data_IF_992448051495
#
_entry.id   IF_992448051495
#
_cell.length_a   1.000
_cell.length_b   1.000
_cell.length_c   1.000
_cell.angle_alpha   90.00
_cell.angle_beta   90.00
_cell.angle_gamma   90.00
#
_symmetry.space_group_name_H-M   'P 1'
#
loop_
_entity.id
_entity.type
_entity.pdbx_description
1 polymer ?
#
# COMPACT_ATOMS: atom_id res chain seq x y z
N UNK A 1 14.70 -17.76 1.71
CA UNK A 1 14.29 -17.55 3.29
C UNK A 1 12.98 -17.39 3.24
N UNK A 2 12.47 -18.32 4.71
CA UNK A 2 10.78 -18.18 4.58
C UNK A 2 10.88 -17.15 5.70
N UNK A 3 10.74 -16.31 6.04
CA UNK A 3 10.24 -15.61 7.19
C UNK A 3 8.75 -15.77 8.30
N UNK A 4 9.35 -16.67 9.34
CA UNK A 4 8.29 -17.03 10.11
C UNK A 4 8.20 -15.81 11.90
N UNK A 5 7.83 -14.73 10.76
CA UNK A 5 7.22 -14.03 11.93
C UNK A 5 6.47 -14.62 13.51
N UNK A 6 6.63 -14.04 14.20
CA UNK A 6 5.57 -14.52 15.92
C UNK A 6 5.41 -13.12 16.48
N UNK A 7 4.58 -12.76 16.75
CA UNK A 7 4.01 -11.97 17.50
C UNK A 7 4.22 -12.04 18.73
N UNK A 8 4.90 -10.88 19.57
CA UNK A 8 5.05 -11.11 21.34
C UNK A 8 4.02 -11.28 22.08
N UNK A 9 3.91 -12.30 22.72
CA UNK A 9 3.42 -12.67 23.45
C UNK A 9 2.32 -11.45 24.69
N UNK A 10 2.70 -10.47 24.54
CA UNK A 10 2.36 -9.14 25.53
C UNK A 10 1.03 -8.78 24.17
N UNK A 11 1.65 -8.93 22.99
CA UNK A 11 0.65 -8.35 21.87
C UNK A 11 -0.18 -9.33 20.92
N UNK A 12 -1.42 -9.86 21.87
CA UNK A 12 -2.21 -11.44 21.28
C UNK A 12 -3.28 -10.53 20.43
N UNK A 13 -3.66 -11.69 19.18
CA UNK A 13 -4.75 -10.73 18.62
C UNK A 13 -4.45 -10.10 17.34
N UNK A 14 -4.84 -10.49 16.32
CA UNK A 14 -4.95 -9.19 14.33
C UNK A 14 -5.30 -8.04 15.09
N UNK A 15 -6.23 -7.62 15.73
CA UNK A 15 -6.58 -6.15 15.96
C UNK A 15 -5.66 -5.63 17.00
N UNK A 16 -5.29 -6.07 17.91
CA UNK A 16 -4.55 -5.44 18.70
C UNK A 16 -2.85 -5.44 18.13
N UNK A 17 -2.16 -6.30 17.20
CA UNK A 17 -0.92 -6.03 16.64
C UNK A 17 -1.08 -4.72 15.56
N UNK A 18 -2.24 -4.57 14.97
CA UNK A 18 -2.47 -3.32 14.07
C UNK A 18 -2.82 -2.28 14.55
N UNK A 19 -3.47 -2.10 15.77
CA UNK A 19 -3.57 -1.08 16.31
C UNK A 19 -2.24 -0.64 17.15
N UNK A 20 -1.76 -1.41 17.55
CA UNK A 20 -0.87 -1.08 18.62
C UNK A 20 0.29 -0.15 17.86
N UNK A 21 0.70 -1.20 16.55
CA UNK A 21 1.77 -0.93 15.65
C UNK A 21 1.59 0.37 14.96
N UNK A 22 0.41 0.90 14.39
CA UNK A 22 -0.08 1.76 13.42
C UNK A 22 0.10 3.05 14.88
N UNK A 23 -0.26 3.15 16.21
CA UNK A 23 -0.26 4.12 17.45
C UNK A 23 1.20 4.02 18.38
N UNK A 24 1.44 3.09 18.99
CA UNK A 24 1.91 3.19 20.38
C UNK A 24 3.79 2.35 19.64
N UNK A 25 3.90 1.65 18.64
CA UNK A 25 5.52 0.77 18.73
C UNK A 25 6.08 1.91 17.88
N UNK A 26 7.12 1.67 18.59
CA UNK A 26 8.59 2.17 18.01
C UNK A 26 8.97 2.52 16.20
N UNK A 27 9.19 2.97 15.72
CA UNK A 27 8.90 3.28 14.43
C UNK A 27 10.41 2.95 13.75
N UNK A 28 11.49 3.91 14.29
CA UNK A 28 12.69 4.36 14.28
C UNK A 28 13.68 4.81 15.45
N UNK A 29 14.67 4.25 15.59
CA UNK A 29 16.17 4.65 16.35
C UNK A 29 16.43 5.87 16.43
N UNK A 30 16.44 7.57 17.25
CA UNK A 30 17.00 8.87 16.74
C UNK A 30 16.33 9.50 16.30
N UNK A 31 16.34 9.88 15.43
CA UNK A 31 15.66 11.75 14.43
C UNK A 31 14.59 10.67 13.51
N UNK A 32 13.24 11.38 13.70
CA UNK A 32 12.46 10.92 12.66
C UNK A 32 12.77 11.26 10.91
N UNK A 33 12.40 10.47 10.08
CA UNK A 33 12.97 10.82 8.75
C UNK A 33 12.53 11.99 8.72
N UNK A 34 13.14 12.48 8.00
CA UNK A 34 13.25 13.84 6.86
C UNK A 34 12.77 13.63 5.44
N UNK A 35 11.84 14.50 5.18
CA UNK A 35 11.10 14.19 2.90
C UNK A 35 11.31 15.70 2.75
N UNK A 36 12.00 15.43 1.42
CA UNK A 36 12.02 16.55 0.30
C UNK A 36 10.53 15.96 -0.14
N UNK A 37 9.98 17.30 -0.53
CA UNK A 37 8.62 17.18 -1.87
C UNK A 37 8.99 17.95 -2.70
N UNK A 38 9.05 16.80 -4.04
CA UNK A 38 8.93 17.22 -5.41
C UNK A 38 7.53 17.11 -6.08
N UNK A 39 6.96 17.89 -6.85
CA UNK A 39 5.41 17.61 -7.34
C UNK A 39 5.60 17.24 -8.41
N UNK A 40 5.31 16.30 -9.33
CA UNK A 40 5.03 15.99 -10.23
C UNK A 40 3.93 15.87 -11.06
N UNK A 41 3.80 16.83 -12.26
CA UNK A 41 2.67 16.93 -13.48
C UNK A 41 2.53 15.63 -13.97
N UNK A 42 0.95 15.49 -14.17
CA UNK A 42 0.87 14.27 -14.47
C UNK A 42 0.13 14.48 -16.28
N UNK A 43 0.12 13.04 -17.23
CA UNK A 43 -0.48 13.43 -18.72
C UNK A 43 -1.78 13.78 -18.56
N UNK A 44 -2.38 13.63 -17.61
CA UNK A 44 -3.56 14.05 -17.46
C UNK A 44 -4.20 15.56 -17.13
N UNK A 45 -3.08 16.42 -16.78
CA UNK A 45 -2.93 18.14 -16.22
C UNK A 45 -3.55 18.17 -14.97
N UNK A 46 -3.12 16.74 -14.06
CA UNK A 46 -3.49 16.71 -12.58
C UNK A 46 -1.75 17.02 -11.96
N UNK A 47 -1.66 16.33 -10.67
CA UNK A 47 -0.48 16.43 -9.84
C UNK A 47 0.06 14.94 -9.08
N UNK A 48 0.97 14.45 -8.84
CA UNK A 48 1.08 13.74 -8.03
C UNK A 48 2.57 14.16 -7.16
N UNK A 49 2.30 14.13 -5.41
CA UNK A 49 3.88 14.39 -4.98
C UNK A 49 4.47 13.33 -4.38
N UNK A 50 5.41 13.59 -4.69
CA UNK A 50 7.01 12.55 -3.76
C UNK A 50 7.54 12.78 -2.71
N UNK A 51 7.73 12.52 -2.15
CA UNK A 51 8.25 12.56 -0.58
C UNK A 51 9.62 12.04 -1.05
N UNK A 52 10.85 12.32 -0.91
CA UNK A 52 11.78 11.67 -0.99
C UNK A 52 12.80 11.80 0.42
N UNK A 53 12.99 10.75 0.78
CA UNK A 53 13.56 10.87 1.94
C UNK A 53 15.07 11.59 1.95
N UNK A 54 15.41 12.61 2.92
CA UNK A 54 16.67 13.53 3.01
C UNK A 54 17.88 12.71 3.66
N UNK A 55 19.05 12.61 2.48
CA UNK A 55 20.11 11.80 2.82
C UNK A 55 21.10 12.66 3.68
N UNK A 56 21.23 11.65 5.00
CA UNK A 56 22.51 12.45 6.21
C UNK A 56 24.00 12.45 5.07
N UNK A 57 23.97 11.52 4.27
CA UNK A 57 25.52 11.45 3.88
C UNK A 57 25.31 11.27 2.39
N UNK A 58 25.96 11.48 1.35
CA UNK A 58 25.43 11.65 -0.09
C UNK A 58 26.05 10.26 -0.11
N UNK A 59 24.96 9.76 -1.24
CA UNK A 59 24.80 7.94 -1.74
C UNK A 59 25.50 7.95 -3.37
N UNK A 60 25.82 7.14 -3.58
CA UNK A 60 26.32 6.84 -4.81
C UNK A 60 25.23 6.97 -5.93
N UNK A 61 25.74 7.03 -6.87
CA UNK A 61 24.36 7.22 -8.48
C UNK A 61 23.71 5.75 -8.97
N UNK A 62 24.38 5.12 -8.63
CA UNK A 62 23.68 3.61 -8.44
C UNK A 62 23.07 2.56 -7.32
N UNK A 63 22.98 3.73 -6.14
CA UNK A 63 22.75 2.93 -4.86
C UNK A 63 21.08 2.53 -5.27
N UNK A 64 20.61 1.22 -4.84
CA UNK A 64 19.27 1.09 -4.87
C UNK A 64 18.34 2.26 -4.56
N UNK A 65 17.18 2.31 -4.94
CA UNK A 65 16.06 3.02 -5.17
C UNK A 65 14.99 2.28 -4.53
N UNK A 66 14.42 2.72 -3.27
CA UNK A 66 13.26 1.73 -2.49
C UNK A 66 11.90 2.50 -2.82
N UNK A 67 10.94 1.99 -3.16
CA UNK A 67 9.92 3.03 -3.35
C UNK A 67 8.61 2.63 -3.06
N UNK A 68 8.02 3.12 -2.21
CA UNK A 68 6.65 2.77 -1.33
C UNK A 68 5.61 3.47 -1.54
N UNK A 69 4.91 2.88 -2.08
CA UNK A 69 3.08 3.29 -1.95
C UNK A 69 2.39 2.70 -1.04
N UNK A 70 1.83 3.82 -0.08
CA UNK A 70 0.79 3.79 0.79
C UNK A 70 -0.22 3.20 0.73
N UNK A 71 -0.61 2.43 1.87
CA UNK A 71 -1.97 2.19 2.13
C UNK A 71 -3.19 3.37 2.09
N UNK A 72 -4.57 2.89 2.04
CA UNK A 72 -5.24 3.66 2.11
C UNK A 72 -5.39 4.88 3.23
N UNK A 73 -5.95 6.37 2.71
CA UNK A 73 -5.53 7.73 3.72
C UNK A 73 -3.59 7.55 3.83
N UNK A 74 -2.90 7.06 4.06
CA UNK A 74 -1.40 6.62 3.81
C UNK A 74 -1.19 7.89 3.07
N UNK A 75 0.57 7.95 3.71
CA UNK A 75 1.28 8.93 3.26
C UNK A 75 2.99 8.65 3.76
N UNK A 76 4.15 9.17 3.63
CA UNK A 76 5.02 9.28 4.15
C UNK A 76 5.17 9.05 5.86
N UNK A 77 4.29 9.87 6.47
CA UNK A 77 3.94 9.48 7.49
C UNK A 77 3.71 8.56 8.65
N UNK A 78 3.38 8.11 7.36
CA UNK A 78 2.70 6.29 7.90
C UNK A 78 3.84 5.80 8.73
N UNK A 79 3.14 4.80 9.97
CA UNK A 79 4.08 3.75 10.72
C UNK A 79 5.17 3.27 9.92
N UNK A 80 4.60 2.27 9.03
CA UNK A 80 5.61 1.47 8.32
C UNK A 80 6.52 2.41 7.08
N UNK A 81 6.04 3.29 6.68
CA UNK A 81 6.88 3.98 5.76
C UNK A 81 8.06 4.92 6.54
N UNK A 82 8.05 5.33 8.20
CA UNK A 82 8.66 5.98 8.61
C UNK A 82 9.99 4.21 9.21
N UNK A 83 8.78 3.33 9.73
CA UNK A 83 10.20 1.88 9.79
C UNK A 83 11.27 1.72 8.56
N UNK A 84 10.36 1.45 7.46
CA UNK A 84 10.85 1.39 6.10
C UNK A 84 11.90 2.47 5.84
N UNK A 85 12.16 3.83 6.39
CA UNK A 85 13.07 5.01 5.98
C UNK A 85 13.91 4.60 6.97
N UNK A 86 13.65 3.97 8.40
CA UNK A 86 14.87 4.04 9.11
C UNK A 86 15.89 2.28 8.57
N UNK A 87 15.21 1.14 7.48
CA UNK A 87 15.93 0.12 7.17
C UNK A 87 16.28 0.21 5.88
N UNK A 88 15.99 0.97 4.79
CA UNK A 88 16.55 2.22 3.65
C UNK A 88 17.93 2.89 4.03
N UNK A 89 17.56 3.73 5.11
CA UNK A 89 18.81 4.21 5.60
C UNK A 89 20.03 3.78 6.20
N UNK A 90 19.62 2.53 6.77
CA UNK A 90 21.11 2.21 7.76
C UNK A 90 21.25 1.05 6.65
N UNK A 91 20.85 0.97 5.26
CA UNK A 91 21.47 -0.02 3.75
C UNK A 91 22.06 0.48 3.42
N UNK A 92 21.56 2.43 3.09
CA UNK A 92 22.27 3.50 2.14
C UNK A 92 21.73 3.37 1.13
N UNK A 93 20.32 2.69 0.85
CA UNK A 93 19.15 2.88 0.07
C UNK A 93 18.94 4.27 -0.09
N UNK A 94 18.52 4.42 -1.20
CA UNK A 94 17.53 6.06 -1.65
C UNK A 94 16.11 5.03 -1.29
N UNK A 95 15.26 6.20 -0.91
CA UNK A 95 13.96 6.02 -0.97
C UNK A 95 13.24 7.41 -1.03
N UNK A 96 11.62 6.77 -1.94
CA UNK A 96 10.28 7.60 -2.62
C UNK A 96 9.47 7.15 -1.97
N UNK A 97 8.52 7.65 -1.89
CA UNK A 97 7.24 8.07 -1.63
C UNK A 97 5.98 8.37 -2.32
N UNK A 98 5.70 7.69 -3.25
CA UNK A 98 5.01 8.67 -4.31
C UNK A 98 3.50 8.67 -3.26
N UNK A 99 3.23 9.61 -3.26
CA UNK A 99 1.70 10.12 -3.06
C UNK A 99 0.61 9.39 -4.15
N UNK A 100 -0.77 8.97 -3.68
CA UNK A 100 -1.75 8.85 -4.74
C UNK A 100 -2.65 10.41 -4.48
N UNK A 101 -3.04 10.14 -5.58
CA UNK A 101 -3.92 11.78 -5.66
C UNK A 101 -4.82 12.40 -4.39
N UNK A 102 -4.33 13.34 -4.06
CA UNK A 102 -4.95 13.89 -2.69
C UNK A 102 -4.62 13.50 -1.83
N UNK A 103 -3.42 12.33 -1.53
CA UNK A 103 -3.22 12.08 -0.29
C UNK A 103 -1.49 12.88 0.64
N UNK A 104 -1.02 13.84 -0.23
CA UNK A 104 0.31 14.32 0.25
C UNK A 104 -0.47 15.47 0.82
N UNK A 105 -1.67 15.54 1.70
CA UNK A 105 -2.13 17.01 2.08
C UNK A 105 -2.87 18.41 1.22
N UNK A 106 -2.84 17.88 0.08
CA UNK A 106 -3.33 19.14 -1.11
C UNK A 106 -4.11 18.03 -1.94
N UNK A 107 -5.54 18.33 -2.12
CA UNK A 107 -6.57 17.82 -2.91
C UNK A 107 -5.89 18.30 -4.26
N UNK A 108 -6.01 16.98 -5.21
CA UNK A 108 -5.71 16.73 -6.59
C UNK A 108 -6.87 17.58 -7.39
N UNK A 109 -6.44 17.87 -8.95
CA UNK A 109 -6.68 19.13 -9.46
C UNK A 109 -7.92 18.24 -10.30
N UNK A 110 -7.54 17.38 -10.83
CA UNK A 110 -8.89 16.54 -11.91
C UNK A 110 -10.22 15.85 -11.18
N UNK A 111 -10.81 15.48 -11.70
CA UNK A 111 -12.07 15.05 -11.49
C UNK A 111 -12.39 13.37 -11.00
N UNK A 112 -10.93 12.81 -10.54
CA UNK A 112 -10.64 11.59 -10.27
C UNK A 112 -10.13 11.90 -8.52
N UNK A 113 -10.37 10.97 -8.21
CA UNK A 113 -9.28 10.04 -7.04
C UNK A 113 -8.28 8.64 -7.15
N UNK A 114 -7.55 8.01 -6.24
CA UNK A 114 -7.22 7.33 -6.06
C UNK A 114 -7.82 6.24 -5.88
N UNK A 115 -7.31 4.99 -6.55
CA UNK A 115 -8.38 3.42 -6.49
C UNK A 115 -7.25 1.99 -5.93
N UNK A 116 -7.90 1.23 -5.50
CA UNK A 116 -7.46 0.07 -5.45
C UNK A 116 -6.79 -0.92 -6.42
N UNK A 117 -6.92 -0.55 -7.62
CA UNK A 117 -6.62 -1.10 -8.86
C UNK A 117 -6.44 -0.21 -9.58
N UNK A 118 -5.43 0.99 -9.23
CA UNK A 118 -4.85 2.06 -10.11
C UNK A 118 -3.46 1.09 -11.09
N UNK A 119 -3.48 0.64 -11.60
CA UNK A 119 -1.94 0.00 -11.85
C UNK A 119 -1.48 1.39 -12.83
N UNK A 120 -2.35 1.77 -13.83
CA UNK A 120 -1.36 2.54 -15.05
C UNK A 120 -1.08 3.71 -14.15
N UNK A 121 -1.41 4.32 -13.44
CA UNK A 121 -1.08 4.91 -12.07
C UNK A 121 0.60 5.01 -11.75
N UNK A 122 0.66 3.59 -11.12
CA UNK A 122 1.68 3.05 -10.63
C UNK A 122 2.77 2.94 -11.88
N UNK A 123 2.24 2.18 -13.03
CA UNK A 123 2.98 2.02 -14.65
C UNK A 123 3.72 3.36 -14.76
N UNK A 124 2.83 4.57 -14.58
CA UNK A 124 3.89 6.14 -14.69
C UNK A 124 4.54 6.47 -13.85
N UNK A 125 4.21 6.12 -12.85
CA UNK A 125 5.38 7.22 -11.34
C UNK A 125 6.57 6.22 -11.78
N UNK A 126 6.60 4.89 -11.60
CA UNK A 126 7.67 3.60 -11.68
C UNK A 126 8.55 3.82 -13.02
N UNK A 127 7.43 4.25 -14.22
CA UNK A 127 8.45 4.55 -15.61
C UNK A 127 9.41 5.72 -15.44
N UNK A 128 8.55 6.91 -15.15
CA UNK A 128 8.90 7.93 -14.45
C UNK A 128 10.52 7.91 -13.57
N UNK A 129 10.54 7.26 -12.90
CA UNK A 129 11.38 6.92 -11.46
C UNK A 129 12.40 6.12 -12.54
N UNK A 130 12.29 5.23 -13.06
CA UNK A 130 12.88 4.16 -14.18
C UNK A 130 14.05 5.30 -14.65
N UNK A 131 13.05 6.14 -15.32
CA UNK A 131 14.34 7.28 -16.44
C UNK A 131 14.82 8.13 -15.42
N UNK A 132 14.77 8.46 -14.32
CA UNK A 132 15.77 9.48 -13.19
C UNK A 132 16.89 7.96 -12.72
N UNK A 133 16.50 7.50 -12.46
CA UNK A 133 17.80 6.29 -12.27
C UNK A 133 18.29 5.39 -12.53
N UNK A 134 19.75 5.06 -12.38
CA UNK A 134 19.89 3.87 -13.18
C UNK A 134 20.46 2.59 -12.16
N UNK A 135 20.25 2.62 -10.84
CA UNK A 135 20.54 1.32 -9.78
C UNK A 135 19.51 0.66 -10.01
N UNK A 136 19.15 -0.45 -8.82
CA UNK A 136 18.14 -1.24 -8.50
C UNK A 136 16.94 -0.64 -8.76
N UNK A 137 15.55 -0.54 -8.25
CA UNK A 137 14.34 -0.27 -8.70
C UNK A 137 13.80 -1.23 -7.67
N UNK A 138 13.42 -1.35 -6.06
CA UNK A 138 12.40 -2.04 -5.44
C UNK A 138 11.36 -1.15 -4.88
N UNK A 139 10.01 -1.85 -5.30
CA UNK A 139 9.17 -1.56 -5.12
C UNK A 139 8.06 -2.34 -4.25
N UNK A 140 7.64 -1.57 -3.00
CA UNK A 140 7.12 -1.99 -2.33
C UNK A 140 5.42 -1.14 -1.60
N UNK A 141 4.38 -2.32 -1.94
CA UNK A 141 2.85 -1.56 -1.66
C UNK A 141 2.00 -2.04 -0.52
N UNK A 142 1.80 -0.89 0.61
CA UNK A 142 1.60 -1.46 2.02
C UNK A 142 -0.82 -1.80 1.83
N UNK A 143 -1.05 -2.33 1.71
CA UNK A 143 -2.63 -2.65 1.81
C UNK A 143 -2.99 -2.29 0.59
N UNK A 144 -3.81 -1.38 -0.01
CA UNK A 144 -3.84 -0.67 -1.20
C UNK A 144 -3.12 -0.87 -2.20
N UNK A 145 -2.01 -0.03 -1.38
CA UNK A 145 -0.79 0.08 -2.30
C UNK A 145 -0.25 -0.76 -2.70
N UNK A 146 -0.08 -2.02 -1.94
CA UNK A 146 0.42 -3.64 -2.74
C UNK A 146 -0.42 -3.75 -3.76
N UNK A 147 -2.32 -4.35 -3.91
CA UNK A 147 -2.92 -4.71 -4.72
C UNK A 147 -2.39 -3.44 -5.72
N UNK A 148 -2.42 -2.34 -5.79
CA UNK A 148 -2.08 -1.67 -6.87
C UNK A 148 -1.27 -2.36 -7.79
N UNK A 149 0.09 -2.21 -6.58
CA UNK A 149 1.71 -2.56 -7.53
C UNK A 149 1.34 -4.45 -7.90
N UNK A 150 0.87 -4.88 -7.22
CA UNK A 150 0.86 -6.20 -7.42
C UNK A 150 -0.14 -6.60 -8.84
N UNK A 151 -1.61 -5.91 -9.13
CA UNK A 151 -1.81 -5.41 -10.42
C UNK A 151 -1.09 -4.89 -11.37
N UNK A 152 -0.26 -3.91 -11.49
CA UNK A 152 0.55 -3.72 -12.22
C UNK A 152 1.25 -4.96 -12.45
N UNK A 153 2.21 -5.46 -11.62
CA UNK A 153 3.26 -6.60 -11.37
C UNK A 153 2.69 -7.43 -12.81
N UNK A 154 1.33 -8.01 -12.49
CA UNK A 154 0.49 -9.10 -13.52
C UNK A 154 0.03 -8.30 -14.80
N UNK A 155 -0.08 -7.42 -15.06
CA UNK A 155 -0.29 -6.78 -16.30
C UNK A 155 0.76 -6.09 -16.76
N UNK A 156 2.01 -5.83 -16.50
CA UNK A 156 3.01 -5.62 -16.79
C UNK A 156 3.74 -6.64 -17.45
N UNK A 157 3.81 -7.92 -17.06
CA UNK A 157 4.37 -9.26 -17.05
C UNK A 157 6.03 -9.26 -17.33
N UNK A 158 6.04 -10.04 -18.30
CA UNK A 158 7.70 -9.64 -18.35
C UNK A 158 7.99 -8.27 -19.04
N UNK A 159 7.63 -7.56 -19.13
CA UNK A 159 8.02 -5.67 -18.90
C UNK A 159 8.17 -5.14 -17.50
N UNK A 160 7.26 -5.61 -16.36
CA UNK A 160 7.86 -5.60 -15.14
C UNK A 160 9.61 -4.86 -14.83
N UNK A 161 10.58 -6.13 -15.20
CA UNK A 161 11.58 -6.69 -14.97
C UNK A 161 12.36 -5.56 -16.05
N UNK A 162 12.45 -4.71 -16.77
CA UNK A 162 12.56 -3.27 -17.36
C UNK A 162 12.58 -2.60 -16.38
N UNK A 163 11.75 -2.58 -15.51
CA UNK A 163 11.46 -1.22 -14.87
C UNK A 163 11.93 -1.40 -13.33
N UNK A 164 11.51 -2.64 -12.74
CA UNK A 164 12.19 -2.85 -11.37
C UNK A 164 12.52 -4.28 -11.52
N UNK A 165 13.71 -3.91 -9.70
CA UNK A 165 14.23 -5.34 -9.52
C UNK A 165 13.42 -6.38 -8.80
N UNK A 166 12.63 -5.97 -8.04
CA UNK A 166 11.57 -6.88 -7.66
C UNK A 166 10.17 -5.72 -6.53
N UNK A 167 9.09 -6.56 -6.46
CA UNK A 167 7.87 -6.04 -6.07
C UNK A 167 7.48 -6.81 -4.59
N UNK A 168 6.99 -5.95 -3.46
CA UNK A 168 6.72 -6.80 -2.24
C UNK A 168 5.30 -5.98 -1.70
N UNK A 169 4.43 -6.87 -1.99
CA UNK A 169 2.86 -6.46 -1.41
C UNK A 169 3.20 -6.86 -0.11
N UNK A 170 2.35 -6.04 0.75
CA UNK A 170 2.21 -6.45 2.22
C UNK A 170 1.31 -5.92 3.21
N UNK A 171 0.68 -7.24 3.59
CA UNK A 171 -0.93 -6.87 3.85
C UNK A 171 -1.60 -6.55 3.25
N UNK A 172 -1.89 -6.82 1.75
CA UNK A 172 -2.63 -6.32 0.83
C UNK A 172 -3.92 -7.00 0.23
N UNK A 173 -5.20 -6.28 0.34
CA UNK A 173 -6.50 -6.91 0.03
C UNK A 173 -6.35 -7.73 -2.06
N UNK A 174 -5.56 -8.08 -2.00
CA UNK A 174 -5.69 -8.64 -3.27
C UNK A 174 -6.42 -9.01 -3.92
N UNK A 175 -7.52 -9.69 -2.83
CA UNK A 175 -8.91 -9.81 -3.13
C UNK A 175 -9.85 -8.75 -2.52
N UNK A 176 -10.25 -7.85 -3.04
CA UNK A 176 -11.15 -6.81 -2.64
C UNK A 176 -12.20 -7.21 -2.21
N UNK A 177 -13.07 -7.90 -2.90
CA UNK A 177 -14.28 -8.22 -2.45
C UNK A 177 -14.41 -8.92 -0.70
N UNK A 178 -13.58 -10.48 -0.86
CA UNK A 178 -13.77 -10.79 0.60
C UNK A 178 -12.88 -9.94 1.70
N UNK A 179 -12.03 -8.45 1.21
CA UNK A 179 -11.63 -7.80 2.28
C UNK A 179 -12.58 -6.45 2.76
N UNK A 180 -12.97 -6.10 1.94
CA UNK A 180 -14.44 -4.75 1.97
C UNK A 180 -15.20 -5.52 2.63
N UNK A 181 -15.86 -6.80 2.70
CA UNK A 181 -17.13 -7.28 3.09
C UNK A 181 -16.24 -7.47 4.46
N UNK A 182 -15.20 -7.86 4.80
CA UNK A 182 -14.81 -8.36 6.20
C UNK A 182 -14.75 -6.97 7.16
N UNK A 183 -13.99 -5.64 6.18
CA UNK A 183 -13.73 -4.85 6.74
C UNK A 183 -14.96 -3.94 7.16
N UNK A 184 -16.66 -4.40 6.14
CA UNK A 184 -17.55 -3.74 6.34
C UNK A 184 -18.81 -4.54 7.64
N UNK A 185 -18.11 -5.48 8.14
CA UNK A 185 -18.93 -6.79 9.19
C UNK A 185 -18.35 -6.51 10.08
N UNK A 186 -19.22 -6.52 11.56
CA UNK A 186 -18.85 -6.88 12.86
C UNK A 186 -18.22 -5.96 13.82
N UNK A 187 -17.28 -6.06 14.34
CA UNK A 187 -16.21 -4.66 15.06
C UNK A 187 -15.21 -4.49 14.30
N UNK A 188 -15.20 -4.59 13.03
CA UNK A 188 -14.38 -3.96 12.27
C UNK A 188 -14.99 -2.85 11.32
N UNK A 189 -16.38 -3.30 11.01
CA UNK A 189 -17.41 -2.10 11.06
C UNK A 189 -16.92 -0.77 12.01
N UNK A 190 -17.18 -1.04 13.11
CA UNK A 190 -17.57 -0.45 14.16
C UNK A 190 -16.20 0.48 14.20
N UNK A 191 -15.26 -0.16 14.15
CA UNK A 191 -13.33 0.44 14.29
C UNK A 191 -13.24 1.14 13.07
N UNK A 192 -12.84 0.20 11.98
CA UNK A 192 -12.12 0.73 10.93
C UNK A 192 -12.82 1.28 9.81
N UNK A 193 -14.06 0.68 9.40
CA UNK A 193 -14.90 1.36 8.16
C UNK A 193 -15.46 2.43 8.85
N UNK A 194 -15.60 2.94 9.92
CA UNK A 194 -15.73 3.85 10.65
C UNK A 194 -14.84 5.03 10.34
N UNK A 195 -13.55 4.71 10.74
CA UNK A 195 -12.17 5.57 10.57
C UNK A 195 -11.78 6.03 9.78
N UNK A 196 -11.74 4.94 8.41
CA UNK A 196 -11.75 5.27 6.92
C UNK A 196 -12.99 6.40 5.97
N UNK A 197 -13.81 6.09 6.43
CA UNK A 197 -14.95 6.68 6.19
C UNK A 197 -15.28 8.14 6.93
N UNK A 198 -14.59 8.53 7.70
CA UNK A 198 -14.20 9.96 8.85
C UNK A 198 -13.37 10.56 7.67
N UNK A 199 -12.14 9.77 6.87
CA UNK A 199 -11.26 10.74 6.57
C UNK A 199 -11.57 10.56 4.55
N UNK A 200 -11.85 9.77 4.42
CA UNK A 200 -12.69 9.76 2.88
C UNK A 200 -13.80 10.99 2.49
N UNK A 201 -14.92 10.53 3.21
CA UNK A 201 -16.14 11.18 2.81
C UNK A 201 -15.78 12.90 2.93
N UNK A 202 -14.90 13.92 3.60
CA UNK A 202 -14.06 15.14 3.64
C UNK A 202 -14.05 15.05 2.73
N UNK A 203 -13.14 14.45 1.76
CA UNK A 203 -12.09 14.39 0.72
C UNK A 203 -12.99 14.42 -0.85
N UNK A 204 -13.69 13.32 -0.53
CA UNK A 204 -14.88 13.09 -1.45
C UNK A 204 -15.69 14.75 -1.66
N UNK A 205 -16.14 15.48 -0.59
CA UNK A 205 -16.95 16.55 -0.30
C UNK A 205 -15.59 17.66 -0.99
N UNK A 206 -14.81 17.80 -0.38
CA UNK A 206 -14.16 18.52 -1.44
C UNK A 206 -13.88 18.28 -3.04
N UNK A 207 -13.98 16.85 -3.07
CA UNK A 207 -13.82 16.75 -4.94
C UNK A 207 -15.35 17.09 -5.15
N UNK A 208 -16.42 17.18 -5.14
CA UNK A 208 -17.70 17.69 -5.00
C UNK A 208 -17.58 19.43 -5.20
N UNK A 209 -16.99 19.90 -4.40
CA UNK A 209 -16.73 21.32 -4.42
C UNK A 209 -15.97 21.55 -5.59
N UNK A 210 -15.14 21.16 -5.98
CA UNK A 210 -14.22 21.28 -7.22
C UNK A 210 -15.07 21.16 -8.54
N UNK A 211 -16.06 19.54 -8.57
CA UNK A 211 -16.91 19.20 -9.58
C UNK A 211 -18.21 19.20 -9.24
N UNK A 212 -18.84 20.56 -9.33
CA UNK A 212 -20.40 19.84 -8.61
C UNK A 212 -20.97 18.83 -9.66
N UNK A 213 -21.69 18.61 -8.86
CA UNK A 213 -22.69 17.55 -10.06
C UNK A 213 -21.98 16.15 -10.43
N UNK A 214 -20.64 16.09 -9.65
CA UNK A 214 -20.30 14.43 -9.61
C UNK A 214 -20.71 13.43 -9.44
N UNK A 215 -21.19 13.19 -7.93
CA UNK A 215 -22.18 12.32 -7.15
C UNK A 215 -23.27 12.88 -6.33
N UNK A 216 -24.20 12.20 -5.96
CA UNK A 216 -25.48 12.71 -4.67
C UNK A 216 -24.52 13.30 -3.55
N UNK A 217 -24.70 14.12 -2.73
CA UNK A 217 -23.80 14.14 -1.68
C UNK A 217 -24.94 13.61 -0.23
N UNK A 218 -25.80 13.76 -0.87
CA UNK A 218 -26.67 12.68 0.80
C UNK A 218 -26.96 11.03 0.49
N UNK A 219 -26.39 10.75 -0.48
CA UNK A 219 -25.87 9.31 -0.72
C UNK A 219 -24.74 9.08 0.11
N UNK A 220 -23.37 9.93 -0.55
CA UNK A 220 -22.58 9.79 -0.24
C UNK A 220 -22.14 9.93 1.64
N UNK A 221 -23.27 11.16 1.93
CA UNK A 221 -23.18 10.89 3.57
C UNK A 221 -24.10 9.99 4.44
N UNK A 222 -24.99 9.90 3.50
CA UNK A 222 -25.74 8.21 4.36
C UNK A 222 -24.73 7.22 4.00
N UNK A 223 -23.71 6.67 3.30
CA UNK A 223 -23.04 5.76 3.28
C UNK A 223 -22.21 5.79 4.79
N UNK A 224 -22.27 4.12 5.14
CA UNK A 224 -21.87 3.80 6.36
C UNK A 224 -20.88 2.58 6.20
N UNK A 225 -20.58 2.01 4.78
CA UNK A 225 -19.45 0.62 4.65
C UNK A 225 -18.98 1.15 3.74
N UNK A 226 -17.51 0.74 3.43
CA UNK A 226 -16.67 0.87 2.40
C UNK A 226 -17.79 0.84 0.78
N UNK A 227 -18.31 -0.55 0.64
CA UNK A 227 -19.03 -1.13 -0.21
C UNK A 227 -20.26 0.44 -0.64
N UNK A 228 -20.88 0.81 0.62
CA UNK A 228 -21.99 2.34 -0.04
C UNK A 228 -20.90 3.28 -0.50
N UNK A 229 -19.86 3.26 -0.22
CA UNK A 229 -18.84 4.82 -0.22
C UNK A 229 -18.22 4.33 -1.48
N UNK A 230 -18.11 3.06 -2.19
CA UNK A 230 -17.47 3.14 -3.31
C UNK A 230 -18.25 2.81 -4.56
N UNK A 231 -20.07 2.36 -3.50
CA UNK A 231 -20.78 2.88 -5.12
C UNK A 231 -21.43 4.53 -5.34
N UNK A 232 -21.12 4.94 -4.62
CA UNK A 232 -21.85 6.43 -5.03
C UNK A 232 -20.27 7.27 -5.45
N UNK A 233 -18.96 7.12 -5.01
CA UNK A 233 -17.85 7.58 -5.13
C UNK A 233 -16.95 7.04 -6.06
N UNK A 234 -16.12 5.98 -5.51
CA UNK A 234 -14.71 5.09 -6.17
C UNK A 234 -15.66 5.19 -7.67
N UNK A 235 -16.50 3.89 -7.55
CA UNK A 235 -16.80 3.30 -8.68
C UNK A 235 -17.37 4.14 -10.20
N UNK A 236 -18.69 4.70 -9.83
CA UNK A 236 -18.65 6.03 -10.51
C UNK A 236 -17.49 7.23 -11.18
N UNK A 237 -16.44 7.29 -10.63
CA UNK A 237 -15.57 8.12 -11.00
C UNK A 237 -14.44 7.55 -12.03
N UNK A 238 -14.20 6.43 -11.93
CA UNK A 238 -13.16 5.37 -12.34
C UNK A 238 -14.07 4.72 -13.73
N UNK A 239 -15.35 5.14 -13.80
CA UNK A 239 -15.90 4.36 -14.89
C UNK A 239 -16.53 2.57 -14.50
N UNK A 240 -16.61 1.97 -13.59
CA UNK A 240 -17.24 1.25 -13.01
C UNK A 240 -18.24 1.23 -12.44
N UNK A 241 -19.18 -0.02 -13.29
CA UNK A 241 -20.88 -0.39 -12.99
C UNK A 241 -21.28 -0.16 -11.41
N UNK A 242 -20.07 -0.01 -10.54
CA UNK A 242 -20.64 -0.48 -9.31
C UNK A 242 -19.73 -1.12 -8.16
N UNK A 243 -19.60 -0.98 -6.93
CA UNK A 243 -18.69 -1.64 -6.37
C UNK A 243 -17.86 -2.93 -6.49
N UNK A 244 -19.32 -3.77 -6.94
CA UNK A 244 -18.89 -5.31 -7.21
C UNK A 244 -18.29 -5.63 -8.56
N UNK A 245 -18.29 -4.21 -9.66
CA UNK A 245 -17.37 -4.59 -10.83
C UNK A 245 -16.12 -3.63 -10.78
N UNK A 246 -16.09 -2.87 -9.01
CA UNK A 246 -15.10 -2.29 -9.48
C UNK A 246 -13.89 -3.47 -7.97
N UNK A 247 -14.52 -3.87 -7.00
CA UNK A 247 -14.04 -4.80 -6.52
C UNK A 247 -13.60 -5.84 -7.31
N UNK A 248 -14.21 -6.98 -8.10
CA UNK A 248 -14.28 -8.09 -9.22
C UNK A 248 -12.73 -7.27 -9.90
N UNK A 249 -12.96 -6.09 -10.64
CA UNK A 249 -12.28 -6.11 -11.85
C UNK A 249 -10.54 -4.93 -11.26
N UNK A 250 -10.39 -4.61 -10.12
CA UNK A 250 -9.58 -3.89 -9.25
C UNK A 250 -8.55 -4.96 -8.77
N UNK A 251 -9.05 -6.39 -8.21
CA UNK A 251 -8.32 -7.30 -7.20
C UNK A 251 -7.52 -7.58 -7.68
N UNK A 252 -5.92 -7.73 -7.55
CA UNK A 252 -5.10 -8.09 -7.89
C UNK A 252 -4.75 -9.84 -8.23
N UNK A 253 -5.47 -10.57 -7.33
CA UNK A 253 -5.90 -12.27 -7.00
C UNK A 253 -5.39 -13.03 -8.51
N UNK A 254 -6.52 -12.62 -9.34
CA UNK A 254 -6.57 -13.62 -10.72
C UNK A 254 -5.46 -13.06 -11.46
N UNK A 255 -4.70 -12.04 -11.25
CA UNK A 255 -3.39 -11.50 -11.76
C UNK A 255 -1.96 -12.41 -11.09
N UNK A 256 -2.25 -12.87 -10.34
CA UNK A 256 -0.64 -13.22 -9.89
C UNK A 256 -0.43 -14.36 -10.71
N UNK A 257 -0.64 -14.94 -10.95
CA UNK A 257 -0.52 -16.09 -11.99
C UNK A 257 0.57 -15.73 -13.11
N UNK A 258 0.56 -14.03 -13.47
CA UNK A 258 1.24 -13.50 -14.91
C UNK A 258 2.05 -12.54 -14.52
N UNK A 259 2.49 -12.68 -12.82
CA UNK A 259 3.76 -11.99 -12.55
C UNK A 259 4.95 -11.95 -13.09
N UNK A 260 6.02 -11.81 -13.68
CA UNK A 260 6.72 -12.46 -13.99
C UNK A 260 8.49 -11.52 -13.82
N UNK A 261 8.06 -11.00 -12.23
CA UNK A 261 9.50 -10.32 -11.74
C UNK A 261 9.30 -10.77 -10.31
N UNK A 262 10.40 -10.76 -9.70
CA UNK A 262 10.35 -11.16 -8.83
C UNK A 262 9.67 -10.87 -7.90
N UNK A 263 8.40 -11.81 -6.52
CA UNK A 263 7.75 -11.01 -5.94
C UNK A 263 7.42 -11.80 -4.69
N UNK A 264 7.13 -10.50 -4.28
CA UNK A 264 6.62 -11.43 -2.75
C UNK A 264 5.54 -11.00 -2.24
N UNK A 265 4.59 -11.52 -1.73
CA UNK A 265 3.05 -11.15 -0.94
C UNK A 265 2.93 -11.73 0.71
N UNK A 266 3.00 -11.03 1.45
CA UNK A 266 2.99 -10.88 2.58
C UNK A 266 1.84 -10.75 3.50
N UNK A 267 1.26 -12.06 3.54
CA UNK A 267 0.03 -10.88 4.27
C UNK A 267 -0.42 -12.24 5.88
N UNK A 268 -0.22 -11.49 6.79
CA UNK A 268 -0.39 -12.51 8.11
C UNK A 268 -1.90 -12.95 8.07
N UNK A 269 -2.05 -14.33 8.68
CA UNK A 269 -3.02 -14.88 8.20
C UNK A 269 -4.62 -14.61 9.79
N UNK A 270 -3.55 -13.97 10.32
CA UNK A 270 -5.21 -13.08 11.71
C UNK A 270 -5.21 -11.64 11.41
N UNK A 271 -4.69 -11.18 9.94
CA UNK A 271 -4.99 -9.71 9.46
C UNK A 271 -6.83 -9.09 9.48
N UNK A 272 -6.95 -8.41 10.59
CA UNK A 272 -8.89 -8.19 10.58
C UNK A 272 -9.19 -8.04 9.46
N UNK A 273 -8.63 -7.23 8.18
CA UNK A 273 -8.64 -6.55 7.28
C UNK A 273 -9.03 -7.82 5.66
N UNK A 274 -8.36 -9.36 5.99
CA UNK A 274 -8.38 -9.78 4.96
C UNK A 274 -8.31 -11.38 5.51
N UNK A 275 -9.80 -11.66 5.30
CA UNK A 275 -9.73 -13.58 5.71
C UNK A 275 -8.60 -14.57 5.23
N UNK A 276 -8.13 -14.92 5.98
CA UNK A 276 -7.41 -16.50 5.58
C UNK A 276 -7.75 -17.21 4.83
N UNK A 277 -9.30 -17.34 4.44
CA UNK A 277 -9.01 -18.13 3.52
C UNK A 277 -9.28 -17.61 1.90
N UNK A 278 -8.98 -16.22 1.86
CA UNK A 278 -9.42 -15.39 0.47
C UNK A 278 -7.44 -14.65 0.27
N UNK A 279 -6.82 -15.69 1.10
CA UNK A 279 -5.36 -15.38 0.40
C UNK A 279 -4.97 -16.43 -0.25
N UNK A 280 -4.16 -16.03 -1.15
CA UNK A 280 -3.86 -16.75 -2.65
C UNK A 280 -2.96 -18.07 -2.15
N UNK A 281 -2.86 -19.00 -3.03
CA UNK A 281 -2.25 -20.05 -2.42
C UNK A 281 -1.22 -20.70 -3.79
N UNK A 282 -0.27 -21.66 -3.45
CA UNK A 282 0.79 -21.36 -4.82
C UNK A 282 -0.03 -21.84 -5.88
N UNK A 283 -1.04 -22.63 -6.32
CA UNK A 283 -1.56 -23.13 -7.08
C UNK A 283 -1.98 -21.85 -8.13
N UNK A 284 -2.31 -20.59 -7.56
CA UNK A 284 -2.82 -19.65 -7.91
C UNK A 284 -1.28 -18.48 -8.37
N UNK A 285 -0.47 -18.69 -7.72
CA UNK A 285 0.41 -17.39 -8.72
C UNK A 285 1.26 -18.24 -9.64
N UNK A 286 2.38 -17.14 -9.53
CA UNK A 286 3.36 -18.33 -11.07
C UNK A 286 4.51 -17.93 -10.14
N UNK A 287 5.53 -18.86 -10.75
CA UNK A 287 7.10 -19.05 -9.47
C UNK A 287 7.74 -17.89 -9.82
N UNK A 288 7.23 -16.66 -10.09
CA UNK A 288 8.01 -15.57 -9.53
C UNK A 288 7.36 -14.76 -8.03
N UNK A 289 6.43 -15.56 -7.62
CA UNK A 289 5.67 -15.31 -6.41
C UNK A 289 5.74 -16.13 -5.45
N UNK A 290 6.92 -15.84 -4.07
CA UNK A 290 6.67 -15.80 -3.09
C UNK A 290 6.09 -15.57 -2.44
N UNK A 291 5.08 -16.41 -1.52
CA UNK A 291 3.67 -16.07 -0.72
C UNK A 291 4.85 -16.37 0.77
N UNK A 292 4.61 -15.70 1.82
CA UNK A 292 4.55 -15.40 3.42
C UNK A 292 3.56 -15.45 4.04
N UNK A 293 3.02 -16.18 4.23
CA UNK A 293 1.76 -16.17 5.48
C UNK A 293 1.91 -17.10 6.71
N UNK A 294 2.82 -15.59 7.15
CA UNK A 294 2.71 -15.71 9.31
C UNK A 294 1.39 -15.84 9.83
N UNK A 295 1.27 -16.69 11.20
CA UNK A 295 -0.34 -17.11 11.44
C UNK A 295 -0.25 -15.82 12.33
N UNK A 296 0.58 -14.95 12.57
CA UNK A 296 0.31 -13.43 13.18
C UNK A 296 0.95 -12.31 12.38
N UNK A 297 0.88 -11.38 13.09
CA UNK A 297 1.26 -10.03 12.31
C UNK A 297 -0.45 -8.88 12.18
N UNK A 298 -1.33 -9.28 12.39
CA UNK A 298 -2.52 -8.36 12.36
C UNK A 298 -2.66 -7.70 10.50
N UNK A 299 -3.17 -6.40 10.36
CA UNK A 299 -2.85 -5.07 9.53
C UNK A 299 -1.40 -4.34 9.42
N UNK A 300 -0.66 -4.86 9.05
CA UNK A 300 1.03 -3.94 9.13
C UNK A 300 1.03 -3.90 10.66
N UNK A 301 1.21 -5.10 10.86
CA UNK A 301 1.45 -5.01 12.58
C UNK A 301 2.72 -5.33 12.90
N UNK A 302 3.06 -6.10 12.41
CA UNK A 302 4.55 -6.92 12.35
C UNK A 302 5.60 -6.54 13.53
N UNK A 303 5.11 -5.99 14.90
CA UNK A 303 6.28 -5.58 15.72
C UNK A 303 7.02 -6.32 16.68
N UNK A 304 7.90 -6.15 17.09
CA UNK A 304 8.51 -7.38 17.43
C UNK A 304 9.57 -6.97 19.16
N UNK A 305 10.01 -7.34 19.48
CA UNK A 305 11.08 -7.74 20.60
C UNK A 305 10.21 -7.31 21.99
N UNK A 306 10.89 -6.68 23.20
CA UNK A 306 10.20 -6.40 24.50
C UNK A 306 9.30 -5.12 24.55
N UNK A 307 8.41 -5.49 25.31
CA UNK A 307 7.21 -3.92 25.54
C UNK A 307 8.60 -3.07 25.57
N UNK A 308 8.33 -1.94 25.06
CA UNK A 308 7.26 -1.39 24.17
C UNK A 308 7.15 -2.35 22.49
N UNK A 309 8.65 -2.75 22.16
CA UNK A 309 8.93 -3.33 20.90
C UNK A 309 9.12 -2.25 19.88
N UNK A 310 9.12 -2.75 18.88
CA UNK A 310 9.74 -1.84 17.24
C UNK A 310 9.40 -2.30 16.39
N UNK A 311 9.07 -2.20 15.10
CA UNK A 311 8.40 -1.92 13.66
C UNK A 311 10.11 -2.51 12.84
N UNK A 312 10.92 -3.14 13.14
CA UNK A 312 12.49 -2.89 12.69
C UNK A 312 12.02 -4.45 12.25
N UNK A 313 11.54 -5.29 12.41
CA UNK A 313 11.97 -7.02 11.99
C UNK A 313 11.25 -6.95 10.45
N UNK A 314 9.73 -6.49 10.16
CA UNK A 314 9.28 -6.78 8.44
C UNK A 314 9.94 -5.81 7.60
N UNK A 315 10.61 -4.26 8.18
CA UNK A 315 11.35 -3.70 6.97
C UNK A 315 12.47 -4.36 6.89
N UNK A 316 13.26 -5.18 7.45
CA UNK A 316 14.69 -5.46 7.76
C UNK A 316 13.77 -7.58 6.88
N UNK A 317 12.95 -8.05 6.47
CA UNK A 317 13.21 -9.26 6.19
C UNK A 317 12.35 -8.83 4.61
N UNK A 318 12.18 -7.67 4.71
CA UNK A 318 11.19 -7.44 3.18
C UNK A 318 12.63 -6.79 2.19
N UNK A 319 13.38 -6.29 3.10
CA UNK A 319 15.05 -5.39 2.04
C UNK A 319 15.62 -6.56 2.06
N UNK A 320 15.71 -7.31 2.97
CA UNK A 320 16.22 -8.83 2.56
C UNK A 320 16.12 -9.81 1.79
N UNK A 321 14.75 -10.06 1.58
CA UNK A 321 14.31 -10.73 0.92
C UNK A 321 14.49 -9.96 -0.92
N UNK A 322 14.29 -8.78 -0.97
CA UNK A 322 14.80 -7.92 -1.96
C UNK A 322 16.15 -8.28 -2.58
N UNK A 323 16.92 -8.18 -1.79
CA UNK A 323 18.57 -8.18 -1.86
C UNK A 323 18.49 -9.58 -2.11
N UNK A 324 18.28 -10.92 -1.95
CA UNK A 324 18.07 -12.17 -2.04
C UNK A 324 17.46 -12.40 -3.73
N UNK A 325 17.00 -12.05 -4.15
CA UNK A 325 15.69 -12.41 -5.73
C UNK A 325 15.33 -10.88 -6.47
N UNK A 326 15.46 -10.05 -6.06
CA UNK A 326 15.95 -8.76 -7.25
C UNK A 326 17.15 -8.27 -7.85
#
# INVERSE_FOLDING_TARGET
MIWDYRAPWWLPGGNFQTIYAAKLARRYSGHKPQWSRERWDTPDSDFVDVDWRVEESPLTEDAPLFVLFHGLEGSSSSHYAEAFAEETRARGWRMAVPHFRGCSGEINWAPRAYHSGDFEEIAWMLSRLRQQHSGPIYAVGISLGGNALMRWAGEMGHAAAQVVNGVVSVCSPVDLTASGHAIDTGLNKAIYARMFLATMKPRAMQKLQQFPGLFDPLELMAANTLYAFDNVFTAPLHGFRGTDDYWDRASAKPGLSRVQVPALVLNARNDPFIPASSLPTQDQVSDHVTLWQPNTGGHVGFASGRFPGDLKEMPWAVSEWMTQHG
#
